data_IF_502132000580
#
_entry.id   IF_502132000580
#
_cell.length_a   1.000
_cell.length_b   1.000
_cell.length_c   1.000
_cell.angle_alpha   90.00
_cell.angle_beta   90.00
_cell.angle_gamma   90.00
#
_symmetry.space_group_name_H-M   'P 1'
#
loop_
_entity.id
_entity.type
_entity.pdbx_description
1 polymer ?
#
# COMPACT_ATOMS: atom_id res chain seq x y z
N UNK A 1 19.08 1.17 22.84
CA UNK A 1 17.62 0.54 22.71
C UNK A 1 17.73 -0.65 22.71
N UNK A 2 16.58 -1.14 23.00
CA UNK A 2 16.03 -3.06 23.50
C UNK A 2 16.55 -3.72 22.74
N UNK A 3 17.15 -5.11 23.25
CA UNK A 3 17.61 -5.98 22.46
C UNK A 3 15.98 -6.70 21.75
N UNK A 4 14.51 -6.88 22.25
CA UNK A 4 13.55 -6.67 21.71
C UNK A 4 13.40 -5.57 20.38
N UNK A 5 13.72 -4.34 20.50
CA UNK A 5 13.36 -3.62 19.12
C UNK A 5 14.28 -3.57 17.84
N UNK A 6 15.70 -4.21 18.36
CA UNK A 6 16.60 -4.43 17.62
C UNK A 6 15.82 -5.88 16.71
N UNK A 7 15.24 -7.22 17.24
CA UNK A 7 14.80 -8.10 17.03
C UNK A 7 13.52 -7.86 16.18
N UNK A 8 12.86 -6.70 16.31
CA UNK A 8 11.71 -6.63 15.76
C UNK A 8 12.14 -6.43 14.14
N UNK A 9 12.95 -4.68 14.09
CA UNK A 9 13.46 -4.66 12.81
C UNK A 9 14.35 -5.56 12.17
N UNK A 10 14.96 -6.52 12.27
CA UNK A 10 15.58 -7.54 11.88
C UNK A 10 14.21 -8.46 11.19
N UNK A 11 13.34 -8.56 11.79
CA UNK A 11 12.02 -9.31 11.06
C UNK A 11 11.92 -8.57 10.12
N UNK A 12 11.46 -7.37 10.10
CA UNK A 12 10.73 -6.49 9.33
C UNK A 12 12.04 -6.24 7.54
N UNK A 13 12.89 -5.96 7.97
CA UNK A 13 14.17 -5.94 7.27
C UNK A 13 14.34 -6.88 6.60
N UNK A 14 14.23 -8.77 7.37
CA UNK A 14 14.36 -9.60 6.45
C UNK A 14 13.12 -9.54 5.36
N UNK A 15 11.97 -9.30 6.05
CA UNK A 15 10.33 -9.56 4.96
C UNK A 15 10.44 -8.64 4.10
N UNK A 16 10.57 -7.21 4.36
CA UNK A 16 10.65 -5.93 3.50
C UNK A 16 11.87 -6.57 1.96
N UNK A 17 13.03 -6.94 2.41
CA UNK A 17 14.08 -7.18 1.41
C UNK A 17 13.68 -8.47 1.32
N UNK A 18 13.01 -9.37 1.21
CA UNK A 18 12.73 -10.70 0.78
C UNK A 18 13.86 -11.59 1.12
N UNK A 19 14.92 -11.49 2.12
CA UNK A 19 16.16 -12.04 2.34
C UNK A 19 16.00 -13.46 3.09
N UNK A 20 16.60 -14.23 2.57
CA UNK A 20 16.60 -15.75 3.05
C UNK A 20 16.75 -15.78 4.58
N UNK A 21 16.35 -16.45 5.68
CA UNK A 21 16.41 -16.55 6.93
C UNK A 21 17.22 -16.77 7.55
N UNK A 22 18.16 -16.22 8.16
CA UNK A 22 19.68 -16.62 8.88
C UNK A 22 20.85 -16.21 7.93
N UNK A 23 20.80 -15.58 6.83
CA UNK A 23 21.72 -14.85 6.03
C UNK A 23 22.42 -14.20 6.90
N UNK A 24 21.09 -13.10 7.36
CA UNK A 24 22.09 -11.60 8.50
C UNK A 24 21.47 -12.21 9.84
N UNK A 25 22.44 -11.99 10.36
CA UNK A 25 21.44 -11.72 12.15
C UNK A 25 21.17 -10.45 12.67
N UNK A 26 20.58 -10.47 13.84
CA UNK A 26 20.48 -8.61 14.19
C UNK A 26 21.12 -7.87 14.38
N UNK A 27 22.64 -8.63 15.27
CA UNK A 27 23.21 -7.53 15.10
C UNK A 27 24.11 -7.07 14.25
N UNK A 28 24.07 -7.56 12.71
CA UNK A 28 24.86 -7.43 11.31
C UNK A 28 24.08 -5.71 10.82
N UNK A 29 22.98 -5.51 11.52
CA UNK A 29 21.79 -4.05 11.06
C UNK A 29 22.72 -2.92 11.81
N UNK A 30 22.67 -1.97 10.44
CA UNK A 30 23.21 -0.94 10.98
C UNK A 30 22.42 -0.23 12.51
N UNK A 31 22.89 0.42 12.61
CA UNK A 31 22.45 1.23 13.70
C UNK A 31 21.56 2.48 13.11
N UNK A 32 22.07 2.90 12.22
CA UNK A 32 20.95 4.27 11.81
C UNK A 32 20.18 3.44 11.15
N UNK A 33 19.94 2.88 10.32
CA UNK A 33 18.91 1.76 9.74
C UNK A 33 18.05 1.32 10.78
N UNK A 34 17.95 0.56 12.24
CA UNK A 34 17.56 0.63 13.28
C UNK A 34 17.04 1.80 14.23
N UNK A 35 17.69 2.65 14.46
CA UNK A 35 17.07 3.77 15.02
C UNK A 35 16.12 4.39 14.30
N UNK A 36 16.28 4.51 12.58
CA UNK A 36 15.46 5.28 11.56
C UNK A 36 13.66 4.19 11.75
N UNK A 37 13.97 3.07 11.40
CA UNK A 37 12.69 2.40 11.75
C UNK A 37 12.04 2.59 13.09
N UNK A 38 12.49 2.26 13.85
CA UNK A 38 11.91 2.40 15.58
C UNK A 38 11.26 3.97 15.82
N UNK A 39 12.14 4.99 15.23
CA UNK A 39 11.43 6.27 15.15
C UNK A 39 10.20 6.47 14.08
N UNK A 40 10.69 5.40 13.08
CA UNK A 40 8.91 5.50 12.36
C UNK A 40 7.74 5.12 13.00
N UNK A 41 8.30 3.93 13.20
CA UNK A 41 6.91 2.75 13.73
C UNK A 41 6.38 3.48 15.16
N UNK A 42 7.08 4.15 16.38
CA UNK A 42 6.42 5.16 17.10
C UNK A 42 6.99 6.35 17.15
N UNK A 43 6.33 6.84 15.40
CA UNK A 43 5.97 8.08 15.69
C UNK A 43 6.54 9.27 16.17
N UNK A 44 7.92 9.12 15.95
CA UNK A 44 8.80 10.24 16.34
C UNK A 44 9.65 10.40 15.21
N UNK A 45 9.19 9.78 14.15
CA UNK A 45 10.25 10.49 12.96
C UNK A 45 9.60 12.13 12.38
N UNK A 46 9.81 13.18 11.97
CA UNK A 46 9.40 14.25 11.31
C UNK A 46 8.63 13.82 10.34
N UNK A 47 7.39 14.33 10.36
CA UNK A 47 6.58 13.92 9.30
C UNK A 47 6.25 14.77 8.00
N UNK A 48 7.59 15.49 8.07
CA UNK A 48 7.79 16.26 6.81
C UNK A 48 8.79 15.45 5.25
N UNK A 49 9.34 14.04 5.83
CA UNK A 49 10.23 13.37 4.76
C UNK A 49 9.17 13.11 3.28
N UNK A 50 9.81 14.17 2.50
CA UNK A 50 9.22 13.89 1.04
C UNK A 50 10.06 12.82 0.32
N UNK A 51 10.80 12.37 1.04
CA UNK A 51 11.39 10.72 -0.09
C UNK A 51 11.56 9.46 1.26
N UNK A 52 11.34 8.01 0.70
CA UNK A 52 11.06 7.01 1.23
C UNK A 52 12.58 6.59 2.09
N UNK A 53 12.71 7.31 3.15
CA UNK A 53 14.14 7.25 3.26
C UNK A 53 14.92 5.65 4.34
N UNK A 54 13.45 5.17 4.70
CA UNK A 54 13.06 3.99 4.91
C UNK A 54 13.62 2.91 3.91
N UNK A 55 13.14 2.74 2.64
CA UNK A 55 13.27 2.32 1.42
C UNK A 55 14.87 2.20 1.03
N UNK A 56 15.28 3.73 0.69
CA UNK A 56 16.84 4.36 0.46
C UNK A 56 17.53 3.39 1.59
N UNK A 57 17.63 3.33 2.64
CA UNK A 57 18.15 2.65 3.64
C UNK A 57 18.39 0.99 3.72
N UNK A 58 17.05 0.89 3.08
CA UNK A 58 16.80 -0.71 3.25
C UNK A 58 17.66 -1.28 1.82
N UNK A 59 17.37 -0.66 0.95
CA UNK A 59 18.17 -0.99 -0.69
C UNK A 59 19.54 -0.46 -0.63
N UNK A 60 20.00 0.51 -0.05
CA UNK A 60 21.44 0.58 0.91
C UNK A 60 22.35 -0.97 1.27
N UNK A 61 21.58 -0.67 2.02
CA UNK A 61 21.46 -2.69 3.21
C UNK A 61 21.89 -3.46 2.08
N UNK A 62 20.86 -4.10 1.02
CA UNK A 62 20.79 -4.88 0.42
C UNK A 62 21.36 -5.12 -0.48
N UNK A 63 22.44 -4.01 -0.88
CA UNK A 63 23.99 -3.82 -1.72
C UNK A 63 24.89 -4.79 -0.79
N UNK A 64 24.81 -4.52 -0.13
CA UNK A 64 25.78 -4.56 1.18
C UNK A 64 25.82 -6.31 1.61
N UNK A 65 24.68 -6.65 2.08
CA UNK A 65 24.31 -8.05 2.00
C UNK A 65 24.52 -8.97 0.87
N UNK A 66 24.15 -8.32 -0.62
CA UNK A 66 24.58 -9.49 -1.83
C UNK A 66 25.94 -9.12 -1.86
N UNK A 67 26.68 -7.57 -1.51
CA UNK A 67 28.07 -7.85 -1.98
C UNK A 67 28.89 -8.85 -1.03
N UNK A 68 28.55 -8.96 0.09
CA UNK A 68 29.18 -10.18 1.06
C UNK A 68 28.70 -11.36 1.01
N UNK A 69 27.80 -11.84 0.56
CA UNK A 69 27.09 -13.19 0.29
C UNK A 69 27.67 -13.48 -1.40
N UNK A 70 28.12 -12.40 -2.14
CA UNK A 70 28.87 -12.65 -3.45
C UNK A 70 30.29 -13.39 -3.15
N UNK A 71 31.06 -12.49 -2.48
CA UNK A 71 32.29 -12.36 -1.83
C UNK A 71 32.67 -13.90 -1.39
N UNK A 72 31.63 -14.05 -0.14
CA UNK A 72 31.62 -15.43 0.88
C UNK A 72 31.32 -16.50 0.17
N UNK A 73 30.33 -16.29 -1.02
CA UNK A 73 29.87 -18.20 -1.26
C UNK A 73 29.85 -17.67 -3.06
N UNK A 74 30.02 -16.46 -3.60
CA UNK A 74 29.57 -16.76 -5.24
C UNK A 74 28.56 -16.44 -5.73
N UNK A 75 27.29 -16.10 -4.35
CA UNK A 75 25.51 -16.58 -4.93
C UNK A 75 25.10 -16.06 -4.13
N UNK A 76 23.51 -15.31 -4.63
CA UNK A 76 22.91 -15.17 -3.27
C UNK A 76 21.32 -14.39 -4.27
N UNK A 77 20.53 -15.52 -3.49
CA UNK A 77 19.12 -15.28 -4.27
C UNK A 77 17.96 -14.43 -2.91
N UNK A 78 16.91 -13.96 -3.37
CA UNK A 78 16.20 -12.97 -2.60
C UNK A 78 14.74 -12.98 -3.31
N UNK A 79 13.48 -12.81 -2.24
CA UNK A 79 12.36 -12.62 -2.80
C UNK A 79 12.05 -11.35 -3.17
N UNK A 80 11.21 -11.13 -4.75
CA UNK A 80 10.96 -9.40 -5.16
C UNK A 80 10.03 -9.27 -4.28
N UNK A 81 9.77 -7.92 -4.35
CA UNK A 81 8.95 -7.64 -3.56
C UNK A 81 7.37 -7.16 -4.37
N UNK A 82 7.45 -7.43 -5.76
CA UNK A 82 6.03 -7.69 -6.52
C UNK A 82 5.93 -8.49 -6.98
N UNK A 83 4.72 -9.16 -7.48
CA UNK A 83 4.24 -10.16 -7.79
C UNK A 83 5.42 -10.10 -9.29
N UNK A 84 5.69 -10.78 -10.26
CA UNK A 84 6.39 -11.27 -11.42
C UNK A 84 7.43 -10.33 -11.47
N UNK A 85 8.26 -10.08 -10.00
CA UNK A 85 9.26 -9.09 -10.19
C UNK A 85 9.25 -7.54 -10.58
N UNK A 86 7.66 -7.09 -10.76
CA UNK A 86 7.30 -5.89 -10.94
C UNK A 86 8.26 -4.63 -10.47
N UNK A 87 8.71 -3.68 -11.19
CA UNK A 87 10.04 -2.88 -10.25
C UNK A 87 9.17 -1.77 -9.02
N UNK A 88 7.96 -1.69 -8.90
CA UNK A 88 6.73 -0.98 -8.11
C UNK A 88 5.59 -1.70 -8.00
N UNK A 89 4.92 -1.29 -6.92
CA UNK A 89 3.53 -1.34 -6.76
C UNK A 89 2.59 0.07 -6.88
N UNK A 90 1.25 0.04 -6.94
CA UNK A 90 0.16 1.29 -6.68
C UNK A 90 -0.67 0.49 -6.29
N UNK A 91 -1.56 1.43 -4.97
CA UNK A 91 -2.15 1.15 -4.11
C UNK A 91 -3.28 1.90 -4.64
N UNK A 92 -5.09 1.67 -5.23
CA UNK A 92 -5.66 2.55 -5.43
C UNK A 92 -6.92 2.61 -4.20
N UNK A 93 -7.18 4.12 -3.81
CA UNK A 93 -8.22 4.10 -2.37
C UNK A 93 -8.72 5.40 -2.63
N UNK A 94 -10.17 4.99 -2.07
CA UNK A 94 -11.18 6.35 -2.19
C UNK A 94 -11.72 6.38 -0.59
N UNK A 95 -12.05 7.35 -0.53
CA UNK A 95 -12.47 7.83 0.46
C UNK A 95 -14.19 8.42 -0.06
N UNK A 96 -15.08 7.90 0.60
CA UNK A 96 -16.42 8.50 0.20
C UNK A 96 -16.94 8.97 1.10
N UNK A 97 -16.71 10.44 1.88
CA UNK A 97 -17.01 11.23 2.69
C UNK A 97 -18.11 11.60 2.61
N UNK A 98 -19.06 11.66 1.39
CA UNK A 98 -20.40 12.42 1.04
C UNK A 98 -20.95 11.74 -0.02
N UNK A 99 -22.15 11.41 -0.27
CA UNK A 99 -22.97 10.96 -1.48
C UNK A 99 -23.79 12.31 -1.98
N UNK A 100 -24.16 13.01 -1.38
CA UNK A 100 -24.76 14.21 -1.84
C UNK A 100 -24.65 15.75 -0.90
N UNK A 101 -25.17 16.67 -1.39
CA UNK A 101 -25.25 17.47 -0.60
C UNK A 101 -26.39 18.33 -0.91
N UNK A 102 -26.68 19.65 0.08
CA UNK A 102 -27.73 21.01 -0.03
C UNK A 102 -27.28 21.57 -1.28
N UNK A 103 -28.15 22.02 -2.21
CA UNK A 103 -28.11 23.05 -3.34
C UNK A 103 -27.56 24.35 -2.79
N UNK A 104 -27.69 24.84 -1.83
CA UNK A 104 -27.26 25.65 -1.26
C UNK A 104 -25.53 25.57 -0.72
N UNK A 105 -24.63 24.60 -0.23
CA UNK A 105 -23.22 23.71 -1.02
C UNK A 105 -22.89 23.81 -2.15
N UNK A 106 -23.99 23.25 -3.26
CA UNK A 106 -23.20 23.29 -4.88
C UNK A 106 -23.16 24.44 -5.09
N UNK A 107 -23.81 25.40 -4.38
CA UNK A 107 -23.45 26.78 -5.00
C UNK A 107 -22.28 27.50 -4.42
N UNK A 108 -22.24 27.42 -3.45
CA UNK A 108 -21.07 27.82 -2.63
C UNK A 108 -19.94 27.02 -3.11
N UNK A 109 -19.79 25.76 -3.97
CA UNK A 109 -18.91 25.13 -4.35
C UNK A 109 -18.81 25.00 -5.61
N UNK A 110 -19.31 25.96 -6.65
CA UNK A 110 -19.78 25.99 -7.94
C UNK A 110 -18.22 26.42 -8.59
N UNK A 111 -17.63 27.03 -8.43
CA UNK A 111 -16.22 26.79 -8.87
C UNK A 111 -15.63 25.40 -9.08
N UNK A 112 -16.09 24.61 -8.38
CA UNK A 112 -14.96 23.25 -8.00
C UNK A 112 -15.60 22.53 -9.52
N UNK A 113 -16.85 22.85 -10.28
CA UNK A 113 -17.51 21.87 -11.28
C UNK A 113 -17.34 22.81 -12.71
N UNK A 114 -17.10 21.84 -13.32
CA UNK A 114 -17.30 22.28 -14.88
C UNK A 114 -19.18 23.13 -15.11
N UNK A 115 -19.41 24.02 -16.09
CA UNK A 115 -20.26 24.14 -16.24
C UNK A 115 -21.72 23.31 -16.66
N UNK A 116 -21.20 22.43 -17.70
CA UNK A 116 -21.99 21.38 -17.88
C UNK A 116 -22.03 20.38 -17.06
N UNK A 117 -21.44 20.51 -16.02
CA UNK A 117 -21.42 19.13 -14.94
C UNK A 117 -22.49 19.89 -13.58
N UNK A 118 -22.17 21.34 -13.88
CA UNK A 118 -23.17 22.01 -12.74
C UNK A 118 -24.62 22.40 -13.05
N UNK A 119 -24.94 22.36 -14.44
CA UNK A 119 -26.13 22.15 -15.04
C UNK A 119 -26.84 20.83 -15.24
N UNK A 120 -26.57 19.80 -15.41
CA UNK A 120 -26.74 18.56 -15.32
C UNK A 120 -26.74 18.23 -14.00
N UNK A 121 -26.33 18.43 -13.03
CA UNK A 121 -26.29 18.30 -11.61
C UNK A 121 -27.39 19.01 -10.54
N UNK A 122 -27.46 20.42 -11.45
CA UNK A 122 -28.90 21.03 -10.76
C UNK A 122 -29.89 20.59 -11.30
N UNK A 123 -30.06 19.79 -12.63
CA UNK A 123 -30.85 19.02 -13.57
C UNK A 123 -31.13 17.94 -12.71
N UNK A 124 -30.37 17.41 -11.77
CA UNK A 124 -30.59 15.83 -11.11
C UNK A 124 -30.35 14.67 -12.57
N UNK A 125 -29.75 15.24 -13.53
CA UNK A 125 -29.70 14.18 -14.47
C UNK A 125 -28.21 13.72 -14.53
N UNK A 126 -27.30 14.11 -13.28
CA UNK A 126 -25.59 13.27 -12.69
C UNK A 126 -25.83 14.06 -11.97
N UNK A 127 -25.27 13.14 -11.14
CA UNK A 127 -24.56 13.29 -9.36
C UNK A 127 -23.20 13.48 -9.58
N UNK A 128 -23.15 14.91 -8.67
CA UNK A 128 -22.16 15.55 -8.91
C UNK A 128 -21.32 15.00 -7.36
N UNK A 129 -21.65 14.34 -6.79
CA UNK A 129 -21.39 13.87 -5.29
C UNK A 129 -20.81 12.05 -5.20
N UNK A 130 -22.34 11.61 -6.03
CA UNK A 130 -22.10 10.24 -5.98
C UNK A 130 -21.58 9.15 -7.66
N UNK A 131 -20.65 9.18 -7.58
CA UNK A 131 -19.70 8.84 -8.64
C UNK A 131 -18.61 7.22 -8.30
N UNK A 132 -18.76 7.07 -7.31
CA UNK A 132 -18.32 5.29 -7.19
C UNK A 132 -18.40 4.41 -8.14
N UNK A 133 -19.07 4.15 -8.79
CA UNK A 133 -19.34 3.67 -10.01
C UNK A 133 -18.32 4.54 -11.10
N UNK A 134 -18.73 5.46 -11.42
CA UNK A 134 -17.78 6.35 -12.21
C UNK A 134 -16.13 6.12 -12.17
N UNK A 135 -15.71 6.41 -10.98
CA UNK A 135 -14.60 5.89 -10.61
C UNK A 135 -14.08 4.58 -10.81
N UNK A 136 -14.97 3.80 -10.51
CA UNK A 136 -14.75 2.06 -10.96
C UNK A 136 -14.67 1.71 -12.36
N UNK A 137 -15.58 2.08 -12.83
CA UNK A 137 -15.86 2.63 -14.24
C UNK A 137 -14.17 2.96 -15.12
N UNK A 138 -13.52 3.57 -14.97
CA UNK A 138 -12.21 4.69 -15.18
C UNK A 138 -11.18 2.94 -15.24
N UNK A 139 -11.55 2.83 -14.00
CA UNK A 139 -10.34 1.72 -13.56
C UNK A 139 -10.69 0.46 -14.27
N UNK A 140 -11.82 -0.22 -14.19
CA UNK A 140 -11.72 -1.41 -14.77
C UNK A 140 -11.58 -1.50 -16.58
N UNK A 141 -12.00 0.08 -17.08
CA UNK A 141 -11.47 -0.31 -18.55
C UNK A 141 -9.97 -0.47 -18.36
N UNK A 142 -9.12 -0.07 -17.55
CA UNK A 142 -7.45 -0.39 -17.68
C UNK A 142 -7.24 -2.00 -16.45
N UNK A 143 -8.14 -2.88 -16.20
CA UNK A 143 -8.05 -3.86 -15.34
C UNK A 143 -7.84 -3.61 -14.05
N UNK A 144 -7.99 -2.71 -13.47
CA UNK A 144 -7.55 -2.01 -12.38
C UNK A 144 -8.42 -2.29 -11.31
N UNK A 145 -8.45 -2.74 -9.92
CA UNK A 145 -9.31 -2.53 -8.78
C UNK A 145 -8.89 -1.35 -7.29
N UNK A 146 -9.89 -1.24 -6.78
CA UNK A 146 -9.66 -0.20 -5.67
C UNK A 146 -10.08 -0.35 -4.32
N UNK A 147 -10.05 -0.17 -3.23
CA UNK A 147 -10.26 0.03 -2.62
C UNK A 147 -11.18 1.39 -1.75
N UNK A 148 -13.08 1.35 -1.79
CA UNK A 148 -13.78 2.65 -1.41
C UNK A 148 -14.00 2.09 0.21
N UNK A 149 -13.33 3.69 0.66
CA UNK A 149 -13.78 3.26 2.51
C UNK A 149 -15.18 4.55 2.68
N UNK A 150 -16.22 3.72 3.19
CA UNK A 150 -17.16 4.47 3.56
C UNK A 150 -17.40 5.33 4.37
N UNK A 151 -17.87 6.19 5.00
CA UNK A 151 -18.18 6.93 5.85
C UNK A 151 -19.27 6.48 6.82
N UNK A 152 -19.41 6.04 7.84
CA UNK A 152 -21.19 5.70 8.39
C UNK A 152 -21.87 6.36 8.77
N UNK A 153 -21.04 8.00 9.62
CA UNK A 153 -21.68 9.39 9.93
C UNK A 153 -22.24 10.01 9.47
N UNK A 154 -21.61 10.24 7.83
CA UNK A 154 -22.34 11.08 7.12
C UNK A 154 -23.82 10.91 6.05
N UNK A 155 -23.62 9.51 5.66
CA UNK A 155 -24.97 8.97 5.32
C UNK A 155 -25.57 7.52 5.51
N UNK A 156 -26.26 7.42 5.12
CA UNK A 156 -26.99 5.90 5.57
C UNK A 156 -26.37 4.82 4.78
N UNK A 157 -25.57 4.19 4.51
CA UNK A 157 -25.09 2.91 3.78
C UNK A 157 -25.76 2.30 3.10
N UNK A 158 -27.05 1.62 3.91
CA UNK A 158 -28.07 1.47 2.97
C UNK A 158 -28.29 2.10 1.51
N UNK A 159 -27.83 3.40 1.35
CA UNK A 159 -28.56 3.90 -0.10
C UNK A 159 -27.30 3.52 -0.61
N UNK A 160 -26.38 3.23 -0.51
CA UNK A 160 -25.33 2.58 -1.59
C UNK A 160 -25.03 1.60 -1.43
N UNK A 161 -25.47 0.50 -1.26
CA UNK A 161 -25.54 -0.76 -1.25
C UNK A 161 -26.13 -1.73 -2.25
N UNK A 162 -27.14 -0.74 -3.05
CA UNK A 162 -27.22 -1.35 -4.65
C UNK A 162 -26.36 -1.05 -5.89
N UNK A 163 -25.33 -0.04 -5.24
CA UNK A 163 -24.35 0.86 -5.88
C UNK A 163 -23.24 0.08 -5.86
N UNK A 164 -22.85 -0.68 -4.96
CA UNK A 164 -21.05 -0.95 -4.47
C UNK A 164 -21.81 -2.79 -4.19
N UNK A 165 -22.80 -3.50 -4.23
CA UNK A 165 -22.67 -4.29 -4.64
C UNK A 165 -22.18 -5.77 -5.52
N UNK A 166 -22.87 -4.94 -7.09
CA UNK A 166 -21.99 -5.33 -8.09
C UNK A 166 -20.90 -5.03 -8.34
N UNK A 167 -19.95 -3.69 -7.90
CA UNK A 167 -18.91 -3.77 -7.91
C UNK A 167 -18.10 -4.50 -6.93
N UNK A 168 -18.49 -4.85 -5.73
CA UNK A 168 -17.69 -5.81 -4.53
C UNK A 168 -17.61 -7.71 -5.63
N UNK A 169 -18.93 -7.87 -6.27
CA UNK A 169 -18.86 -9.28 -6.98
C UNK A 169 -17.93 -9.01 -8.31
N UNK A 170 -17.89 -7.81 -8.41
CA UNK A 170 -16.14 -7.33 -9.87
C UNK A 170 -15.11 -7.70 -9.62
N UNK A 171 -15.04 -7.62 -8.10
CA UNK A 171 -13.75 -7.42 -7.30
C UNK A 171 -13.06 -6.16 -6.49
N UNK A 172 -13.91 -5.23 -6.74
CA UNK A 172 -14.05 -3.71 -5.81
C UNK A 172 -14.02 -4.28 -4.40
N UNK A 173 -13.02 -3.80 -3.37
CA UNK A 173 -13.36 -3.54 -2.35
C UNK A 173 -13.88 -3.28 -1.78
N UNK A 174 -14.73 -2.76 -0.45
CA UNK A 174 -15.65 -2.13 0.32
C UNK A 174 -15.22 -2.34 1.71
N UNK A 175 -14.29 -0.90 2.03
CA UNK A 175 -13.89 -1.06 3.60
C UNK A 175 -14.35 -0.05 4.76
N UNK A 176 -13.98 0.23 5.85
CA UNK A 176 -14.65 1.04 6.68
C UNK A 176 -13.76 2.79 6.58
N UNK A 177 -14.76 3.74 6.67
CA UNK A 177 -14.13 4.96 6.55
C UNK A 177 -14.45 5.25 7.79
N UNK A 178 -12.78 5.03 8.60
CA UNK A 178 -13.60 5.59 10.62
C UNK A 178 -13.97 6.51 10.88
N UNK A 179 -15.15 6.33 11.79
CA UNK A 179 -16.00 7.40 12.34
C UNK A 179 -14.99 9.07 13.04
N UNK A 180 -15.84 9.61 13.32
CA UNK A 180 -15.44 10.57 14.22
C UNK A 180 -15.05 9.99 15.79
N UNK A 181 -13.30 9.69 15.61
CA UNK A 181 -13.12 9.27 17.49
C UNK A 181 -13.08 7.81 17.34
N UNK A 182 -13.01 7.08 15.63
CA UNK A 182 -12.71 5.81 16.13
C UNK A 182 -11.36 5.23 16.23
N UNK A 183 -10.41 6.38 15.62
CA UNK A 183 -8.92 6.06 15.97
C UNK A 183 -8.56 5.95 17.13
N UNK A 184 -8.86 6.38 18.47
CA UNK A 184 -8.95 6.41 20.18
C UNK A 184 -10.12 6.08 20.69
N UNK A 185 -11.16 5.46 20.13
CA UNK A 185 -12.01 4.50 20.84
C UNK A 185 -12.43 3.76 20.27
N UNK A 186 -11.86 2.28 21.27
CA UNK A 186 -12.35 0.53 20.81
C UNK A 186 -13.98 0.60 20.41
N UNK A 187 -14.48 0.94 21.40
CA UNK A 187 -16.14 1.26 21.75
C UNK A 187 -16.88 1.68 20.35
N UNK A 188 -16.24 3.06 20.18
CA UNK A 188 -16.50 3.50 18.85
C UNK A 188 -16.44 2.75 17.69
N UNK A 189 -15.21 2.61 17.46
CA UNK A 189 -14.86 1.67 16.51
C UNK A 189 -15.51 0.38 16.00
N UNK A 190 -16.05 -0.20 17.28
CA UNK A 190 -16.79 -1.75 17.74
C UNK A 190 -18.43 -1.23 17.20
N UNK A 191 -18.93 -0.04 17.43
CA UNK A 191 -20.33 0.13 16.53
C UNK A 191 -20.03 0.65 15.50
N UNK A 192 -19.07 1.47 14.77
CA UNK A 192 -18.95 1.41 13.20
C UNK A 192 -18.60 0.46 12.17
N UNK A 193 -17.30 -0.83 12.92
CA UNK A 193 -17.34 -2.18 12.64
C UNK A 193 -19.43 -2.59 12.42
N UNK A 194 -20.09 -2.74 13.47
CA UNK A 194 -21.64 -3.27 13.41
C UNK A 194 -22.65 -2.66 12.80
N UNK A 195 -21.97 -1.00 12.81
CA UNK A 195 -23.11 -0.53 11.88
C UNK A 195 -22.60 -1.11 9.95
N UNK A 196 -21.04 -0.97 9.87
CA UNK A 196 -21.29 -1.43 8.41
C UNK A 196 -21.08 -2.72 8.29
N UNK A 197 -21.23 -3.85 8.87
CA UNK A 197 -21.78 -5.31 9.02
C UNK A 197 -23.36 -5.53 8.86
N UNK A 198 -24.46 -5.19 9.41
CA UNK A 198 -25.19 -4.50 9.45
C UNK A 198 -25.75 -4.39 7.89
N UNK A 199 -25.52 -3.13 7.52
CA UNK A 199 -25.58 -2.70 5.91
C UNK A 199 -25.05 -3.26 5.18
N UNK A 200 -24.10 -3.88 5.36
CA UNK A 200 -23.29 -4.45 3.85
C UNK A 200 -22.95 -6.03 3.79
N UNK A 201 -23.56 -7.04 5.11
CA UNK A 201 -23.61 -8.23 4.80
C UNK A 201 -22.25 -8.15 5.39
N UNK A 202 -21.04 -8.18 5.53
CA UNK A 202 -19.78 -8.32 5.66
C UNK A 202 -18.78 -7.75 6.33
N UNK A 203 -18.10 -8.00 6.93
CA UNK A 203 -17.02 -7.48 8.13
C UNK A 203 -16.00 -6.29 6.89
N UNK A 204 -15.43 -5.15 7.33
CA UNK A 204 -14.36 -4.58 6.24
C UNK A 204 -13.34 -5.26 6.58
N UNK A 205 -12.16 -5.40 5.69
CA UNK A 205 -10.63 -5.92 5.97
C UNK A 205 -10.18 -5.19 6.00
N UNK A 206 -10.21 -3.77 5.51
CA UNK A 206 -9.64 -2.50 5.25
C UNK A 206 -10.34 -1.52 6.09
N UNK A 207 -9.05 -0.72 6.81
CA UNK A 207 -10.05 0.86 7.30
C UNK A 207 -8.80 2.18 6.79
N UNK A 208 -9.90 3.37 6.99
CA UNK A 208 -9.06 4.41 6.71
C UNK A 208 -9.51 5.55 8.05
N UNK A 209 -8.91 6.00 8.55
CA UNK A 209 -9.32 7.20 9.61
C UNK A 209 -9.98 8.39 9.20
N UNK A 210 -11.17 9.06 9.73
CA UNK A 210 -11.80 10.35 8.96
C UNK A 210 -10.30 11.38 9.77
N UNK A 211 -10.20 12.60 8.31
CA UNK A 211 -8.96 12.81 8.67
C UNK A 211 -7.45 12.56 8.75
N UNK A 212 -7.65 11.47 8.28
CA UNK A 212 -6.07 10.76 8.54
C UNK A 212 -5.99 10.87 9.79
N UNK A 213 -6.45 10.54 11.22
CA UNK A 213 -6.62 11.03 12.28
C UNK A 213 -5.65 9.29 12.81
N UNK A 214 -4.63 9.79 14.06
CA UNK A 214 -4.12 8.28 14.01
C UNK A 214 -3.25 9.08 15.41
N UNK A 215 -3.46 7.88 16.52
CA UNK A 215 -2.55 7.74 18.01
C UNK A 215 -1.63 6.25 17.71
N UNK A 216 -0.49 6.88 17.69
CA UNK A 216 0.45 5.72 17.33
C UNK A 216 0.60 4.65 18.83
N UNK A 217 0.05 5.13 19.72
CA UNK A 217 -0.01 4.39 20.65
C UNK A 217 -2.00 3.51 21.20
N UNK A 218 -2.46 3.90 20.17
CA UNK A 218 -4.04 3.40 20.31
C UNK A 218 -4.30 2.90 19.02
N UNK A 219 -3.97 3.39 17.83
CA UNK A 219 -4.95 3.33 16.62
C UNK A 219 -5.11 2.09 16.48
N UNK A 220 -3.28 1.43 15.91
CA UNK A 220 -3.33 0.05 15.33
C UNK A 220 -3.94 -1.21 16.32
N UNK A 221 -4.06 -0.75 17.76
CA UNK A 221 -3.65 -1.93 18.67
C UNK A 221 -5.73 -1.91 18.32
N UNK A 222 -6.26 -0.73 18.37
CA UNK A 222 -7.59 -0.37 18.28
C UNK A 222 -8.94 -1.38 17.33
N UNK A 223 -7.55 -0.93 15.52
CA UNK A 223 -7.78 -1.81 14.50
C UNK A 223 -7.60 -2.80 14.45
N UNK A 224 -6.20 -3.73 15.09
CA UNK A 224 -6.37 -5.48 14.92
C UNK A 224 -6.97 -5.88 16.22
N UNK A 225 -7.69 -5.02 17.23
CA UNK A 225 -8.41 -6.18 18.23
C UNK A 225 -10.40 -6.09 17.57
N UNK A 226 -10.51 -5.48 16.62
CA UNK A 226 -11.79 -5.64 15.96
C UNK A 226 -11.44 -6.16 15.12
N UNK A 227 -10.31 -6.54 13.93
CA UNK A 227 -10.24 -7.85 13.27
C UNK A 227 -9.73 -7.25 11.92
N UNK A 228 -9.35 -5.65 11.79
CA UNK A 228 -8.99 -5.22 10.54
C UNK A 228 -7.52 -6.25 10.07
N UNK A 229 -7.58 -6.15 8.62
CA UNK A 229 -6.42 -6.72 8.39
C UNK A 229 -5.30 -5.47 7.81
N UNK A 230 -5.67 -4.78 7.41
CA UNK A 230 -4.70 -3.54 6.84
C UNK A 230 -5.84 -2.28 7.57
N UNK A 231 -4.47 -1.21 7.65
CA UNK A 231 -4.95 0.23 7.40
C UNK A 231 -4.41 1.18 6.75
N UNK A 232 -4.68 2.28 6.16
CA UNK A 232 -3.91 2.93 5.41
C UNK A 232 -4.11 4.57 5.71
N UNK A 233 -3.89 4.64 6.93
CA UNK A 233 -4.56 6.43 7.79
C UNK A 233 -3.14 6.84 7.81
N UNK A 234 -2.07 6.21 7.88
CA UNK A 234 -1.01 6.90 8.26
C UNK A 234 -0.68 7.80 6.56
N UNK A 235 -1.02 8.74 6.84
CA UNK A 235 -0.20 9.73 5.98
C UNK A 235 -0.07 11.41 6.00
N UNK A 236 0.16 12.15 5.12
CA UNK A 236 -0.02 13.87 5.67
C UNK A 236 -0.90 14.69 5.01
N UNK A 237 -1.95 15.28 5.57
CA UNK A 237 -2.82 15.83 4.39
C UNK A 237 -2.68 17.37 4.04
N UNK A 238 -1.66 18.36 4.78
CA UNK A 238 -1.27 19.07 4.03
C UNK A 238 0.16 18.92 3.05
N UNK A 239 0.62 18.09 3.41
CA UNK A 239 2.12 17.88 2.45
C UNK A 239 1.57 15.96 1.86
N UNK A 240 2.91 16.24 0.44
CA UNK A 240 3.11 14.77 -0.23
C UNK A 240 3.98 13.82 0.41
N UNK A 241 4.21 12.59 0.57
CA UNK A 241 5.45 11.66 0.42
C UNK A 241 4.86 10.60 1.49
N UNK A 242 6.15 10.58 2.20
CA UNK A 242 6.25 10.16 3.30
C UNK A 242 6.33 10.19 4.72
N UNK A 243 5.32 10.59 5.52
CA UNK A 243 5.68 10.85 6.96
C UNK A 243 6.60 10.53 7.91
N UNK A 244 6.39 8.53 7.30
CA UNK A 244 6.87 7.46 8.07
C UNK A 244 8.63 7.40 7.56
N UNK A 245 8.35 7.82 6.14
CA UNK A 245 10.01 7.90 4.76
C UNK A 245 9.32 6.27 4.74
N UNK A 246 8.48 5.56 5.09
CA UNK A 246 8.22 4.45 4.55
C UNK A 246 7.07 4.82 3.25
N UNK A 247 6.84 4.01 1.99
CA UNK A 247 6.99 3.51 0.84
C UNK A 247 6.13 2.15 0.68
N UNK A 248 6.62 1.20 1.97
CA UNK A 248 6.43 -0.09 1.80
C UNK A 248 5.55 -0.35 2.58
N UNK A 249 4.40 -1.52 2.95
CA UNK A 249 3.22 -1.90 3.86
C UNK A 249 4.63 -2.15 4.96
N UNK A 250 4.26 -2.74 6.31
CA UNK A 250 4.66 -3.16 7.30
C UNK A 250 4.09 -3.64 8.72
N UNK A 251 4.26 -4.39 8.80
CA UNK A 251 3.71 -5.11 10.64
C UNK A 251 3.84 -4.13 11.62
N UNK A 252 3.40 -3.18 12.38
CA UNK A 252 3.78 -2.36 13.22
C UNK A 252 3.93 -3.41 14.27
N UNK A 253 5.06 -2.53 15.38
CA UNK A 253 5.18 -3.73 16.40
C UNK A 253 4.03 -3.19 18.09
N UNK A 254 4.01 -4.23 18.72
CA UNK A 254 3.37 -4.00 19.93
C UNK A 254 4.10 -2.98 20.77
N UNK A 255 3.79 -2.68 22.05
CA UNK A 255 4.95 -2.09 23.08
C UNK A 255 5.94 -2.61 23.79
N UNK A 256 5.97 -4.27 23.68
CA UNK A 256 7.02 -4.99 23.61
C UNK A 256 7.74 -5.60 22.40
N UNK A 257 7.62 -4.80 21.18
CA UNK A 257 7.82 -5.24 20.10
C UNK A 257 8.35 -6.62 19.73
N UNK A 258 6.80 -6.95 19.67
CA UNK A 258 6.15 -7.94 19.24
C UNK A 258 5.78 -7.48 17.48
N UNK A 259 5.42 -8.24 16.45
CA UNK A 259 4.96 -7.81 15.52
C UNK A 259 3.58 -8.19 15.40
N UNK A 260 2.58 -6.87 15.32
CA UNK A 260 1.31 -7.29 14.90
C UNK A 260 1.11 -7.64 13.83
N UNK A 261 -0.50 -8.36 13.59
CA UNK A 261 -1.41 -8.89 12.27
C UNK A 261 -1.47 -7.81 11.21
N UNK A 262 -1.91 -6.86 12.33
CA UNK A 262 -2.30 -5.49 10.78
C UNK A 262 -1.60 -5.41 10.47
N UNK A 263 -1.62 -4.72 9.31
CA UNK A 263 -0.94 -4.31 8.09
C UNK A 263 -0.88 -2.54 7.58
N UNK A 264 -0.10 -1.99 7.95
CA UNK A 264 0.19 -0.55 7.96
C UNK A 264 0.53 -0.26 6.22
N UNK A 265 -0.41 0.21 5.22
CA UNK A 265 -0.25 0.67 4.25
C UNK A 265 -0.17 2.14 4.30
N UNK A 266 1.18 3.02 4.17
CA UNK A 266 1.56 3.89 4.13
C UNK A 266 0.55 5.01 3.19
N UNK A 267 -0.21 5.95 3.05
CA UNK A 267 -0.54 6.64 2.01
C UNK A 267 0.50 8.22 1.94
N UNK A 268 0.71 7.40 0.32
CA UNK A 268 1.84 8.48 -0.74
C UNK A 268 1.00 9.70 -0.81
N UNK A 269 -0.30 9.92 -1.27
CA UNK A 269 -0.79 10.93 -2.21
C UNK A 269 -2.14 11.02 -1.64
N UNK A 270 -2.63 12.05 -1.43
CA UNK A 270 -3.94 12.48 -1.30
C UNK A 270 -4.70 13.62 -2.28
N UNK A 271 -5.68 13.20 -2.90
CA UNK A 271 -6.23 14.60 -4.06
C UNK A 271 -6.05 15.88 -3.18
N UNK A 272 -7.13 16.18 -1.95
CA UNK A 272 -6.92 17.18 -1.57
C UNK A 272 -6.47 17.79 -1.51
N UNK A 273 -4.90 16.98 -0.94
CA UNK A 273 -3.44 18.00 -1.03
C UNK A 273 -2.90 18.74 -2.02
N UNK A 274 -3.27 18.00 -3.01
CA UNK A 274 -2.49 18.29 -4.61
C UNK A 274 -3.45 20.42 -4.55
N UNK A 275 -5.11 20.08 -4.67
CA UNK A 275 -5.32 21.20 -4.63
C UNK A 275 -6.30 22.13 -3.48
N UNK A 276 -6.52 21.10 -2.70
CA UNK A 276 -6.81 21.49 -1.30
C UNK A 276 -6.12 22.15 -0.40
N UNK A 277 -4.90 21.59 -0.01
CA UNK A 277 -3.86 22.39 1.12
C UNK A 277 -2.85 23.52 0.57
N UNK A 278 -2.23 22.12 -1.31
CA UNK A 278 -0.98 23.03 -1.86
C UNK A 278 -1.65 23.88 -2.95
N UNK A 279 -3.01 23.86 -3.03
CA UNK A 279 -3.36 25.34 -4.14
C UNK A 279 -2.92 24.81 -5.68
N UNK A 280 -2.61 23.74 -6.04
CA UNK A 280 -1.97 23.70 -7.24
C UNK A 280 -2.81 23.38 -8.31
N UNK A 281 -2.43 24.16 -9.81
CA UNK A 281 -3.30 23.83 -10.78
C UNK A 281 -3.29 22.76 -10.88
N UNK A 282 -3.95 22.16 -12.31
CA UNK A 282 -3.87 20.75 -12.71
C UNK A 282 -2.65 20.29 -13.02
N UNK A 283 -2.05 20.77 -13.94
CA UNK A 283 -0.70 20.82 -14.58
C UNK A 283 0.50 20.30 -13.37
N UNK A 284 0.41 21.14 -12.44
CA UNK A 284 1.23 21.05 -11.20
C UNK A 284 0.92 20.20 -10.45
N UNK A 285 -0.13 19.61 -10.12
CA UNK A 285 -0.65 18.71 -9.62
C UNK A 285 -0.17 17.37 -10.13
N UNK A 286 -0.09 17.44 -11.42
CA UNK A 286 -0.45 16.32 -12.50
C UNK A 286 0.95 16.18 -12.02
N UNK A 287 2.48 17.37 -12.51
CA UNK A 287 3.63 16.76 -12.61
C UNK A 287 3.86 16.45 -10.65
N UNK A 288 3.27 16.73 -9.88
CA UNK A 288 3.39 16.40 -8.21
C UNK A 288 3.54 15.08 -8.57
N UNK A 289 2.51 14.18 -8.87
CA UNK A 289 2.31 12.94 -9.06
C UNK A 289 3.04 12.44 -9.60
N UNK A 290 3.30 12.55 -10.83
CA UNK A 290 4.64 11.90 -11.68
C UNK A 290 6.04 12.26 -10.90
N UNK A 291 5.75 12.98 -9.94
CA UNK A 291 7.26 13.30 -9.17
C UNK A 291 7.35 11.79 -7.72
N UNK A 292 6.07 11.86 -7.23
CA UNK A 292 6.11 10.92 -6.53
C UNK A 292 6.11 9.74 -6.83
N UNK A 293 5.24 9.05 -8.08
CA UNK A 293 4.92 8.26 -8.57
C UNK A 293 6.65 7.61 -8.67
N UNK A 294 7.79 7.86 -9.26
CA UNK A 294 9.17 8.17 -9.68
C UNK A 294 10.00 7.64 -8.01
N UNK A 295 9.84 8.44 -7.60
CA UNK A 295 10.26 8.26 -5.93
C UNK A 295 9.79 7.16 -5.55
N UNK A 296 8.51 6.61 -6.06
CA UNK A 296 8.32 5.06 -5.56
C UNK A 296 9.15 4.68 -6.17
N UNK A 297 9.09 4.40 -7.60
CA UNK A 297 9.65 3.48 -8.28
C UNK A 297 11.18 3.41 -7.76
N UNK A 298 11.64 4.48 -8.14
CA UNK A 298 13.49 4.20 -7.62
C UNK A 298 13.77 3.57 -6.21
N UNK A 299 12.93 3.31 -5.24
CA UNK A 299 13.43 2.49 -4.53
C UNK A 299 12.50 1.13 -3.96
N UNK A 300 11.28 0.97 -5.16
CA UNK A 300 10.75 -0.45 -5.38
C UNK A 300 9.21 -0.24 -4.20
N UNK A 301 9.02 0.60 -3.91
CA UNK A 301 7.92 0.77 -3.49
C UNK A 301 6.30 0.50 -3.87
N UNK A 302 5.49 0.87 -2.93
CA UNK A 302 4.47 0.64 -3.29
C UNK A 302 3.96 2.90 -3.15
N UNK A 303 3.48 2.85 -4.69
CA UNK A 303 2.38 3.97 -4.43
C UNK A 303 0.72 4.07 -4.22
N UNK A 304 0.65 4.77 -2.58
CA UNK A 304 -0.44 4.82 -2.30
C UNK A 304 -1.63 5.95 -2.50
N UNK A 305 -2.49 6.00 -3.51
CA UNK A 305 -3.27 7.53 -3.78
C UNK A 305 -4.69 7.08 -3.21
N UNK A 306 -4.91 8.06 -2.39
CA UNK A 306 -6.25 8.43 -1.77
C UNK A 306 -6.72 9.38 -2.69
N UNK A 307 -8.12 9.17 -3.53
CA UNK A 307 -8.86 9.73 -4.38
C UNK A 307 -10.56 9.83 -3.66
N UNK A 308 -10.78 10.77 -3.46
CA UNK A 308 -12.37 10.96 -3.10
C UNK A 308 -13.17 10.89 -4.42
N UNK A 309 -14.40 10.35 -3.97
CA UNK A 309 -14.63 9.81 -5.37
C UNK A 309 -15.87 11.03 -5.99
N UNK A 310 -16.21 12.07 -5.15
CA UNK A 310 -16.86 12.89 -5.85
C UNK A 310 -15.16 13.93 -6.68
N UNK A 311 -14.04 13.96 -6.26
CA UNK A 311 -13.40 14.96 -7.06
C UNK A 311 -13.41 14.16 -8.18
N UNK A 312 -13.45 13.35 -9.02
CA UNK A 312 -13.56 12.91 -9.97
C UNK A 312 -13.91 14.15 -11.31
N UNK A 313 -15.23 14.82 -10.83
CA UNK A 313 -15.93 15.79 -11.35
C UNK A 313 -15.58 17.21 -11.05
N UNK A 314 -14.67 17.22 -9.94
CA UNK A 314 -13.87 18.68 -9.76
C UNK A 314 -12.57 19.26 -10.59
N UNK A 315 -12.46 20.10 -10.70
CA UNK A 315 -11.32 21.29 -11.40
C UNK A 315 -10.69 20.24 -9.81
N UNK A 316 -8.72 19.81 -10.83
CA UNK A 316 -7.99 19.46 -10.15
C UNK A 316 -8.10 17.59 -9.81
N UNK A 317 -9.86 17.16 -9.53
CA UNK A 317 -9.76 15.90 -9.18
C UNK A 317 -10.45 15.15 -10.42
N UNK A 318 -10.55 16.10 -11.65
CA UNK A 318 -10.31 15.22 -12.56
C UNK A 318 -8.98 14.67 -13.59
N UNK A 319 -7.98 14.73 -12.53
CA UNK A 319 -7.01 14.17 -13.17
C UNK A 319 -6.87 12.84 -13.34
N UNK A 320 -7.74 11.93 -11.89
CA UNK A 320 -7.53 10.65 -11.46
C UNK A 320 -7.80 9.70 -13.31
N UNK A 321 -8.58 9.62 -14.25
CA UNK A 321 -8.17 9.27 -15.18
C UNK A 321 -6.92 8.93 -16.19
N UNK A 322 -6.08 10.57 -15.80
CA UNK A 322 -5.08 10.68 -16.59
C UNK A 322 -3.77 10.37 -15.94
N UNK A 323 -4.08 9.80 -14.34
CA UNK A 323 -3.62 8.87 -13.56
C UNK A 323 -3.40 7.38 -13.68
N UNK A 324 -4.57 6.96 -13.66
CA UNK A 324 -4.40 6.14 -14.16
C UNK A 324 -4.15 5.55 -15.58
N UNK A 325 -4.47 6.41 -16.52
CA UNK A 325 -3.24 6.07 -17.82
C UNK A 325 -1.79 6.15 -17.88
N UNK A 326 -1.75 6.43 -17.17
CA UNK A 326 -0.02 6.93 -17.01
C UNK A 326 0.06 5.42 -16.06
N UNK A 327 -0.01 4.90 -15.26
CA UNK A 327 -0.19 3.48 -14.62
C UNK A 327 -0.17 2.86 -15.05
N UNK A 328 -1.12 2.23 -16.19
CA UNK A 328 -1.51 1.38 -17.08
C UNK A 328 -0.35 1.50 -18.28
N UNK A 329 0.25 2.32 -18.68
CA UNK A 329 1.56 2.02 -19.23
C UNK A 329 2.92 2.01 -18.54
N UNK A 330 3.02 1.90 -17.46
CA UNK A 330 4.10 1.56 -16.79
C UNK A 330 4.33 -0.13 -16.26
N UNK A 331 5.00 -0.53 -16.19
CA UNK A 331 5.72 -1.73 -15.67
C UNK A 331 5.36 -1.73 -14.20
N UNK A 332 4.68 -1.92 -13.19
CA UNK A 332 3.98 -1.52 -12.26
C UNK A 332 2.87 -2.91 -12.08
N UNK A 333 2.73 -3.37 -10.41
CA UNK A 333 1.49 -4.04 -9.79
C UNK A 333 0.52 -2.86 -9.17
N UNK A 334 -0.53 -2.98 -9.55
CA UNK A 334 -2.17 -2.01 -9.50
C UNK A 334 -3.12 -2.93 -8.84
N UNK A 335 -2.90 -2.10 -7.70
CA UNK A 335 -4.08 -3.42 -6.98
C UNK A 335 -4.95 -2.62 -5.76
N UNK A 336 -6.22 -2.60 -4.83
CA UNK A 336 -6.83 -2.70 -4.00
C UNK A 336 -5.76 -2.56 -3.26
N UNK A 337 -6.25 -2.35 -1.65
CA UNK A 337 -5.53 -2.37 -0.26
C UNK A 337 -5.57 -3.67 0.29
N UNK A 338 -7.02 -4.46 -0.31
CA UNK A 338 -6.54 -5.97 0.07
C UNK A 338 -6.24 -6.75 -0.53
N UNK A 339 -5.82 -6.46 -1.93
CA UNK A 339 -4.84 -6.78 -2.94
C UNK A 339 -3.48 -6.95 -2.38
N UNK A 340 -3.35 -5.54 -1.91
CA UNK A 340 -1.88 -5.57 -1.89
C UNK A 340 -1.89 -6.02 -0.48
N UNK A 341 -2.45 -6.09 0.50
CA UNK A 341 -2.48 -6.77 2.06
C UNK A 341 -2.05 -8.28 1.61
N UNK A 342 -2.84 -8.55 0.79
CA UNK A 342 -3.14 -10.66 0.61
C UNK A 342 -1.99 -10.88 -0.47
N UNK A 343 -1.27 -9.82 -1.17
CA UNK A 343 -0.05 -10.05 -1.74
C UNK A 343 1.31 -10.06 -0.87
N UNK A 344 1.08 -9.31 -0.02
CA UNK A 344 2.19 -9.05 1.12
C UNK A 344 2.26 -10.19 2.05
N UNK A 345 1.15 -10.17 2.89
CA UNK A 345 1.25 -11.94 3.54
C UNK A 345 1.48 -12.95 2.93
N UNK A 346 0.63 -13.25 1.88
CA UNK A 346 1.10 -14.39 1.18
C UNK A 346 2.77 -14.48 0.63
N UNK A 347 3.31 -13.21 0.39
CA UNK A 347 4.51 -13.57 -0.03
C UNK A 347 5.50 -13.64 1.14
N UNK A 348 5.13 -13.88 2.86
CA UNK A 348 6.28 -13.72 3.65
C UNK A 348 6.22 -15.24 4.28
N UNK A 349 5.86 -16.16 2.90
CA UNK A 349 6.37 -17.37 3.11
C UNK A 349 8.07 -17.45 3.43
N UNK A 350 8.73 -18.33 3.94
CA UNK A 350 9.96 -17.95 4.82
C UNK A 350 10.95 -18.53 3.26
N UNK A 351 11.65 -18.26 2.79
CA UNK A 351 12.90 -18.69 2.01
C UNK A 351 14.15 -19.08 3.16
N UNK A 352 14.49 -19.98 2.54
CA UNK A 352 15.53 -20.55 3.77
C UNK A 352 16.75 -20.87 2.65
N UNK A 353 17.70 -20.78 3.38
CA UNK A 353 19.26 -21.47 2.74
C UNK A 353 19.58 -22.41 3.85
N UNK A 354 20.00 -23.91 3.26
CA UNK A 354 20.89 -24.34 3.88
C UNK A 354 22.11 -25.14 2.81
N UNK A 355 23.05 -24.45 3.11
CA UNK A 355 24.41 -24.51 2.45
C UNK A 355 23.85 -23.74 0.41
N UNK A 356 24.35 -24.79 -0.45
CA UNK A 356 24.01 -24.38 -1.77
C UNK A 356 22.67 -24.33 -1.92
N UNK A 357 21.75 -24.54 -1.47
CA UNK A 357 20.78 -24.09 -1.54
C UNK A 357 19.37 -23.77 -1.14
N UNK A 358 18.71 -22.85 -1.90
CA UNK A 358 17.53 -22.10 -1.35
C UNK A 358 16.41 -22.91 -1.29
N UNK A 359 15.50 -23.23 0.05
CA UNK A 359 13.71 -23.66 -0.60
C UNK A 359 12.76 -22.80 0.39
N UNK A 360 11.83 -23.03 -0.21
CA UNK A 360 10.60 -22.19 0.35
C UNK A 360 9.93 -23.31 1.61
N UNK A 361 9.55 -22.99 2.87
CA UNK A 361 9.05 -23.27 4.32
C UNK A 361 7.73 -23.70 4.52
N UNK A 362 6.80 -23.38 2.38
CA UNK A 362 5.54 -23.08 2.81
C UNK A 362 5.42 -23.20 1.13
N UNK A 363 3.96 -22.90 0.61
CA UNK A 363 3.79 -22.99 -0.70
C UNK A 363 4.01 -21.19 -1.19
N UNK A 364 4.67 -20.82 -1.93
CA UNK A 364 4.79 -19.60 -2.33
C UNK A 364 3.66 -19.05 -3.27
N UNK A 365 3.62 -18.00 -3.21
CA UNK A 365 2.14 -17.26 -4.21
C UNK A 365 2.53 -17.44 -5.54
N UNK A 366 1.16 -17.52 -6.01
CA UNK A 366 1.58 -17.61 -8.16
C UNK A 366 2.23 -15.99 -8.25
N UNK A 367 3.34 -16.17 -9.00
CA UNK A 367 4.24 -14.61 -9.30
C UNK A 367 5.37 -14.29 -8.20
N UNK A 368 5.51 -15.05 -7.30
CA UNK A 368 6.55 -14.88 -6.58
C UNK A 368 7.70 -15.11 -7.76
N UNK A 369 8.54 -14.12 -7.69
CA UNK A 369 9.82 -14.42 -8.61
C UNK A 369 10.80 -14.64 -7.19
N UNK A 370 12.26 -15.00 -7.18
CA UNK A 370 13.60 -14.81 -6.52
C UNK A 370 14.73 -13.96 -7.86
N UNK A 371 15.47 -12.88 -7.30
CA UNK A 371 16.06 -12.23 -7.62
C UNK A 371 17.44 -13.52 -7.28
N UNK A 372 18.48 -13.74 -8.34
CA UNK A 372 19.35 -14.46 -8.20
C UNK A 372 20.62 -14.03 -8.71
N UNK A 373 21.87 -13.55 -7.91
CA UNK A 373 23.01 -13.13 -9.00
C UNK A 373 24.20 -14.33 -8.33
N UNK A 374 25.08 -14.46 -9.05
CA UNK A 374 26.37 -15.52 -8.93
C UNK A 374 27.37 -15.14 -9.46
N UNK A 375 28.42 -15.42 -9.48
CA UNK A 375 29.49 -15.52 -9.89
C UNK A 375 29.98 -16.17 -11.54
N UNK A 376 30.92 -15.98 -11.73
CA UNK A 376 31.48 -16.41 -12.93
C UNK A 376 31.89 -17.84 -12.49
N UNK A 377 31.66 -18.76 -13.78
CA UNK A 377 31.56 -20.08 -13.43
C UNK A 377 30.63 -20.90 -12.41
N UNK A 378 29.67 -20.58 -11.83
CA UNK A 378 28.71 -21.03 -10.71
C UNK A 378 27.52 -21.57 -12.07
N UNK A 379 26.58 -22.70 -11.47
CA UNK A 379 25.69 -22.81 -12.41
C UNK A 379 24.56 -23.16 -11.58
N UNK A 380 23.44 -22.14 -11.73
CA UNK A 380 22.59 -22.60 -10.78
C UNK A 380 21.71 -23.90 -11.52
N UNK A 381 20.77 -24.21 -10.88
CA UNK A 381 19.73 -25.28 -11.31
C UNK A 381 18.63 -25.18 -10.32
N UNK A 382 17.40 -25.33 -10.94
CA UNK A 382 16.29 -24.69 -10.45
C UNK A 382 15.12 -26.06 -10.51
N UNK A 383 14.64 -26.61 -9.37
CA UNK A 383 13.88 -27.57 -9.37
C UNK A 383 12.34 -27.23 -9.18
N UNK A 384 11.19 -27.33 -9.64
CA UNK A 384 9.84 -26.99 -9.45
C UNK A 384 10.13 -25.54 -10.30
N UNK A 385 10.53 -24.80 -10.82
CA UNK A 385 10.60 -23.64 -11.32
C UNK A 385 11.91 -23.46 -12.72
N UNK A 386 11.61 -22.02 -13.20
CA UNK A 386 12.63 -21.69 -14.33
C UNK A 386 13.78 -20.39 -14.16
N UNK A 387 14.69 -20.93 -14.81
CA UNK A 387 15.86 -19.86 -14.78
C UNK A 387 15.16 -18.73 -16.05
N UNK A 388 15.24 -17.70 -15.59
CA UNK A 388 14.72 -16.34 -16.66
C UNK A 388 15.54 -15.08 -16.80
N UNK A 389 17.03 -15.19 -18.01
CA UNK A 389 17.62 -14.03 -17.84
C UNK A 389 16.60 -13.02 -18.11
N UNK A 390 16.63 -11.51 -17.40
CA UNK A 390 15.82 -10.32 -17.89
C UNK A 390 17.16 -9.51 -18.27
N UNK A 391 15.95 -8.02 -18.72
CA UNK A 391 17.01 -7.11 -18.29
C UNK A 391 17.47 -6.28 -17.37
N UNK A 392 16.85 -6.62 -15.98
CA UNK A 392 16.64 -6.57 -14.77
C UNK A 392 17.50 -7.70 -13.69
N UNK A 393 18.19 -8.49 -14.68
CA UNK A 393 19.52 -9.73 -14.18
C UNK A 393 18.79 -10.77 -13.89
N UNK A 394 18.86 -12.10 -13.37
CA UNK A 394 18.72 -13.31 -13.33
C UNK A 394 17.36 -13.57 -12.57
N UNK A 395 16.26 -13.71 -12.96
CA UNK A 395 15.34 -14.13 -12.37
C UNK A 395 14.65 -15.76 -12.25
N UNK A 396 14.54 -16.00 -11.19
CA UNK A 396 13.80 -17.01 -10.62
C UNK A 396 12.62 -17.30 -10.49
N UNK A 397 12.00 -17.90 -11.60
CA UNK A 397 10.24 -18.49 -11.67
C UNK A 397 10.30 -19.50 -10.43
N UNK A 398 8.87 -19.41 -9.80
CA UNK A 398 8.63 -19.91 -9.12
C UNK A 398 6.99 -21.25 -9.79
N UNK A 399 7.35 -22.10 -9.83
CA UNK A 399 5.77 -22.53 -10.59
C UNK A 399 4.94 -23.45 -10.03
N UNK A 400 5.08 -23.50 -8.41
CA UNK A 400 4.40 -24.78 -7.86
C UNK A 400 5.09 -25.45 -7.24
N UNK A 401 5.10 -26.02 -6.27
CA UNK A 401 5.79 -27.28 -5.73
C UNK A 401 6.72 -27.50 -4.78
N UNK A 402 7.40 -28.70 -4.22
CA UNK A 402 8.91 -28.52 -3.69
C UNK A 402 9.66 -27.99 -4.77
N UNK A 403 9.90 -26.77 -4.62
CA UNK A 403 10.98 -25.85 -5.37
C UNK A 403 12.41 -26.18 -4.55
N UNK A 404 13.74 -25.85 -4.96
CA UNK A 404 14.88 -25.99 -4.97
C UNK A 404 15.86 -25.43 -6.01
N UNK A 405 16.08 -23.95 -5.36
CA UNK A 405 17.62 -23.62 -6.38
C UNK A 405 19.06 -23.74 -5.88
N UNK A 406 19.79 -24.44 -6.56
CA UNK A 406 21.19 -25.24 -6.14
C UNK A 406 21.90 -24.31 -6.87
N UNK A 407 22.96 -23.60 -6.43
CA UNK A 407 24.07 -23.28 -7.22
C UNK A 407 25.50 -24.01 -6.39
N UNK A 408 26.17 -24.17 -7.75
CA UNK A 408 27.40 -25.03 -7.95
C UNK A 408 28.26 -24.16 -8.14
#
# INVERSE_FOLDING_TARGET
>A
MSTAARAYVHGLVEENLGLPKGVIGSEDLPADLVDLITSAVTGKTSREAESPLVEQKLNEFLLEVKRYSLERDGFFAWKARWPEARPFAACLTHDVDNIEHTRRHILSTRRRFGAGDLILGLLGLRSLYRNIGLVAGEEGRKGFRSSFFLLTSNYSLSDLVPSITPLKEDGWEIGLHGDFGTHDSLEKMSEAVEKFQTATGSSPAGVREHYLRFDFEKTWQIMESVGFAYDTSVGARDSLGFPLGFSTPFHPPTHDWSSMKILEIPLVLMDTTLWGYLKLEEQEGMAEVERMIERVRKVGGLFTLLWHQEAIRMRGGRLYPKILEKLAKMDCFVSSGIGVASWWESRSVPLVREGHEYKFRGTPPPGLRLHLEYSQGRRPRVEGGDLVATQRGNLVKVNSGEFSLRVE
#
